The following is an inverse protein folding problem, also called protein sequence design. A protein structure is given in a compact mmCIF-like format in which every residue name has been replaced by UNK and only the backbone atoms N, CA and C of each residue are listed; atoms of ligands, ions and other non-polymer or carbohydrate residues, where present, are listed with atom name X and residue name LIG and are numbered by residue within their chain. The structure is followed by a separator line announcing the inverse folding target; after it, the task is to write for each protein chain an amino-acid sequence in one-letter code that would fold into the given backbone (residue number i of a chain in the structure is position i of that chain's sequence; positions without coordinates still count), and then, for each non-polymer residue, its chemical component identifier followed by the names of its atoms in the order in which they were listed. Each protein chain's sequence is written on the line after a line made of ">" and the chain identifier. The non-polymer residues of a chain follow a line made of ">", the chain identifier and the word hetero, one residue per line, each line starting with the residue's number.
data_IF_693186680169
#
_entry.id   IF_693186680169
#
_cell.length_a   1.000
_cell.length_b   1.000
_cell.length_c   1.000
_cell.angle_alpha   90.00
_cell.angle_beta   90.00
_cell.angle_gamma   90.00
#
_symmetry.space_group_name_H-M   'P 1'
#
loop_
_entity.id
_entity.type
_entity.pdbx_description
1 polymer ?
#
# COMPACT_ATOMS: atom_id res chain seq x y z
N UNK A 1 -12.16 -12.38 5.60
CA UNK A 1 -13.35 -10.92 4.87
C UNK A 1 -13.65 -10.54 6.15
N UNK A 2 -14.83 -10.99 7.05
CA UNK A 2 -15.75 -10.76 8.31
C UNK A 2 -14.85 -9.56 8.73
N UNK A 3 -13.84 -9.84 9.21
CA UNK A 3 -13.13 -8.29 10.26
C UNK A 3 -12.24 -7.41 9.50
N UNK A 4 -12.62 -7.73 8.25
CA UNK A 4 -12.78 -5.88 7.23
C UNK A 4 -13.99 -5.21 7.72
N UNK A 5 -14.97 -5.60 7.88
CA UNK A 5 -16.60 -5.40 7.56
C UNK A 5 -16.90 -5.01 8.89
N UNK A 6 -16.28 -5.52 9.91
CA UNK A 6 -16.51 -5.00 11.71
C UNK A 6 -15.52 -4.34 12.16
N UNK A 7 -15.81 -3.15 12.66
CA UNK A 7 -15.34 -2.21 14.13
C UNK A 7 -14.75 -3.03 14.87
N UNK A 8 -13.64 -2.75 15.54
CA UNK A 8 -13.02 -3.44 16.96
C UNK A 8 -13.05 -4.93 16.98
N UNK A 9 -13.53 -5.79 15.79
CA UNK A 9 -13.05 -7.12 15.71
C UNK A 9 -11.72 -7.75 14.55
N UNK A 10 -10.76 -6.76 14.84
CA UNK A 10 -9.78 -7.10 14.32
C UNK A 10 -9.20 -8.68 14.97
N UNK A 11 -8.65 -9.42 13.94
CA UNK A 11 -7.82 -10.28 13.86
C UNK A 11 -6.29 -10.48 14.26
N UNK A 12 -6.21 -9.00 14.39
CA UNK A 12 -4.56 -8.66 15.53
C UNK A 12 -4.70 -8.05 16.21
N UNK A 13 -5.91 -8.50 17.27
CA UNK A 13 -6.50 -7.93 18.43
C UNK A 13 -5.59 -8.88 19.40
N UNK A 14 -4.78 -8.67 20.79
CA UNK A 14 -4.63 -9.46 21.66
C UNK A 14 -2.84 -10.01 20.59
N UNK A 15 -2.53 -9.38 19.46
CA UNK A 15 -1.34 -10.11 19.09
C UNK A 15 -0.36 -8.99 18.50
N UNK A 16 -0.21 -8.13 20.05
CA UNK A 16 0.79 -6.76 19.64
C UNK A 16 2.29 -7.32 19.69
N UNK A 17 2.44 -8.75 21.02
CA UNK A 17 3.50 -9.50 20.88
C UNK A 17 4.38 -10.13 19.67
N UNK A 18 3.33 -10.25 18.94
CA UNK A 18 4.11 -10.48 17.30
C UNK A 18 4.15 -9.14 16.49
N UNK A 19 4.38 -8.12 16.86
CA UNK A 19 4.20 -7.45 15.84
C UNK A 19 2.97 -6.48 15.27
N UNK A 20 2.12 -7.04 15.30
CA UNK A 20 0.87 -6.59 14.52
C UNK A 20 -0.32 -5.09 15.14
N UNK A 21 0.00 -4.47 14.54
CA UNK A 21 -0.57 -3.14 14.32
C UNK A 21 -2.39 -3.01 14.17
N UNK A 22 -2.98 -2.20 14.21
CA UNK A 22 -4.58 -2.17 13.80
C UNK A 22 -5.34 -2.99 14.54
N UNK A 23 -5.54 -3.26 16.28
CA UNK A 23 -6.25 -3.95 16.97
C UNK A 23 -7.73 -3.41 16.49
N UNK A 24 -8.07 -1.90 16.38
CA UNK A 24 -9.32 -1.65 16.28
C UNK A 24 -9.89 -1.55 15.09
N UNK A 25 -9.26 -2.27 13.80
CA UNK A 25 -9.76 -2.40 12.17
C UNK A 25 -10.14 -1.14 11.50
N UNK A 26 -9.37 -0.31 12.21
CA UNK A 26 -10.10 0.93 11.51
C UNK A 26 -9.19 1.53 9.90
N UNK A 27 -7.99 0.76 10.10
CA UNK A 27 -7.34 1.26 9.04
C UNK A 27 -7.86 0.60 7.43
N UNK A 28 -8.48 0.11 7.58
CA UNK A 28 -9.16 -0.03 5.94
C UNK A 28 -9.91 1.16 5.59
N UNK A 29 -11.03 1.36 6.10
CA UNK A 29 -11.78 2.39 6.65
C UNK A 29 -11.42 3.61 6.01
N UNK A 30 -10.52 3.89 6.34
CA UNK A 30 -9.94 5.09 5.52
C UNK A 30 -10.17 5.39 3.88
N UNK A 31 -9.59 4.11 3.51
CA UNK A 31 -9.80 4.28 1.78
C UNK A 31 -11.33 4.78 1.25
N UNK A 32 -12.60 5.23 2.50
CA UNK A 32 -13.32 6.09 1.72
C UNK A 32 -13.33 7.63 1.92
N UNK A 33 -12.26 8.11 2.64
CA UNK A 33 -11.38 9.21 2.19
C UNK A 33 -11.03 9.61 0.94
N UNK A 34 -10.77 8.85 0.10
CA UNK A 34 -10.60 9.07 -1.06
C UNK A 34 -11.42 8.26 -2.07
N UNK A 35 -11.76 7.16 -1.99
CA UNK A 35 -12.98 6.66 -2.84
C UNK A 35 -14.09 6.55 -2.74
N UNK A 36 -15.30 5.99 -2.99
CA UNK A 36 -16.94 6.03 -2.96
C UNK A 36 -17.13 4.36 -3.18
N UNK A 37 -16.04 3.64 -4.02
CA UNK A 37 -16.39 2.30 -4.11
C UNK A 37 -15.51 1.60 -4.13
N UNK A 38 -14.95 1.34 -3.01
CA UNK A 38 -13.60 -0.01 -2.96
C UNK A 38 -13.74 -1.09 -3.15
N UNK A 39 -12.98 -1.30 -4.53
CA UNK A 39 -12.85 -2.89 -4.77
C UNK A 39 -12.01 -3.60 -4.62
N UNK A 40 -12.36 -5.17 -3.40
CA UNK A 40 -10.69 -6.18 -3.71
C UNK A 40 -10.72 -7.40 -3.82
N UNK A 41 -9.88 -7.16 -4.45
CA UNK A 41 -9.72 -8.98 -4.99
C UNK A 41 -9.04 -9.87 -4.39
N UNK A 42 -9.25 -10.85 -3.57
CA UNK A 42 -7.83 -11.96 -3.07
C UNK A 42 -8.48 -12.66 -2.78
N UNK A 43 -7.32 -13.90 -2.90
CA UNK A 43 -7.78 -15.93 -2.71
C UNK A 43 -10.01 -15.78 -3.15
N UNK A 44 -10.44 -15.52 -4.11
CA UNK A 44 -11.16 -15.88 -4.38
C UNK A 44 -12.54 -15.03 -4.34
N UNK A 45 -12.25 -14.08 -3.38
CA UNK A 45 -13.20 -12.87 -3.00
C UNK A 45 -12.71 -12.03 -3.67
N UNK A 46 -14.04 -11.64 -4.58
CA UNK A 46 -13.97 -10.41 -5.17
C UNK A 46 -15.33 -9.84 -4.60
N UNK A 47 -15.03 -8.04 -4.21
CA UNK A 47 -15.49 -7.82 -3.46
C UNK A 47 -15.59 -6.49 -3.36
N UNK A 48 -16.93 -5.32 -3.98
CA UNK A 48 -16.81 -4.23 -3.81
C UNK A 48 -17.38 -3.35 -2.47
N UNK A 49 -17.58 -2.24 -2.07
CA UNK A 49 -17.70 -2.02 -0.57
C UNK A 49 -18.27 0.17 -1.01
N UNK A 50 -19.13 0.01 -0.34
CA UNK A 50 -20.33 1.63 -0.62
C UNK A 50 -19.43 2.23 0.49
N UNK A 51 -19.24 3.60 0.05
CA UNK A 51 -19.19 4.86 1.33
C UNK A 51 -20.44 4.90 2.15
N UNK A 52 -21.61 4.42 1.01
CA UNK A 52 -22.80 4.76 1.81
C UNK A 52 -23.30 3.65 2.84
N UNK A 53 -23.57 3.67 4.36
CA UNK A 53 -24.23 2.82 4.61
C UNK A 53 -25.10 2.17 4.23
N UNK A 54 -24.75 0.66 4.63
CA UNK A 54 -26.04 -0.56 4.18
C UNK A 54 -27.10 0.28 5.05
N UNK A 55 -28.57 0.45 4.24
CA UNK A 55 -29.41 0.76 5.70
C UNK A 55 -30.25 -0.50 6.12
N UNK A 56 -29.85 -1.58 5.43
CA UNK A 56 -30.85 -2.95 6.58
C UNK A 56 -30.19 -3.06 7.48
N UNK A 57 -28.42 -2.78 7.73
CA UNK A 57 -27.51 -3.45 8.23
C UNK A 57 -27.46 -1.83 9.40
N UNK A 58 -28.14 -1.47 10.34
CA UNK A 58 -27.78 -0.68 11.08
C UNK A 58 -26.95 0.20 10.93
N UNK A 59 -26.09 0.85 12.17
CA UNK A 59 -25.06 2.19 11.99
C UNK A 59 -23.93 1.64 11.71
N UNK A 60 -23.34 2.11 11.10
CA UNK A 60 -21.62 2.14 10.99
C UNK A 60 -21.11 0.85 10.00
N UNK A 61 -21.67 -0.25 9.90
CA UNK A 61 -21.60 -1.32 9.01
C UNK A 61 -21.25 -1.01 7.39
N UNK A 62 -20.15 -1.45 7.09
CA UNK A 62 -19.92 -1.77 6.01
C UNK A 62 -20.01 -3.15 5.27
N UNK A 63 -20.61 -3.41 4.00
CA UNK A 63 -21.26 -4.65 3.68
C UNK A 63 -20.41 -4.90 2.45
N UNK A 64 -19.90 -6.05 2.47
CA UNK A 64 -19.38 -6.11 0.90
C UNK A 64 -20.41 -6.56 0.19
N UNK A 65 -20.40 -6.17 -1.22
CA UNK A 65 -21.24 -6.77 -1.75
C UNK A 65 -20.18 -7.35 -3.26
N UNK A 66 -21.08 -8.81 -3.80
CA UNK A 66 -19.84 -9.75 -4.74
C UNK A 66 -20.24 -8.82 -6.42
N UNK A 67 -18.84 -8.66 -6.70
CA UNK A 67 -19.07 -8.28 -8.16
C UNK A 67 -18.79 -9.34 -9.12
N UNK A 68 -19.61 -9.36 -10.08
CA UNK A 68 -19.99 -10.06 -11.08
C UNK A 68 -19.42 -9.38 -12.40
N UNK A 69 -19.19 -8.38 -12.08
CA UNK A 69 -18.81 -7.73 -13.51
C UNK A 69 -17.72 -8.16 -14.28
N UNK A 70 -17.89 -8.72 -15.24
CA UNK A 70 -16.70 -9.28 -16.11
C UNK A 70 -15.73 -8.69 -16.93
N UNK A 71 -16.30 -7.24 -16.85
CA UNK A 71 -15.77 -6.12 -17.27
C UNK A 71 -14.32 -5.91 -16.54
N UNK A 72 -14.59 -5.29 -15.14
CA UNK A 72 -13.87 -5.06 -14.21
C UNK A 72 -13.24 -6.18 -14.11
N UNK A 73 -13.11 -7.55 -14.12
CA UNK A 73 -12.41 -8.76 -13.99
C UNK A 73 -11.65 -8.70 -14.97
N UNK A 74 -11.65 -8.25 -16.35
CA UNK A 74 -10.96 -8.27 -17.07
C UNK A 74 -9.86 -6.63 -17.72
N UNK A 75 -10.05 -5.93 -16.70
CA UNK A 75 -9.50 -4.73 -16.39
C UNK A 75 -8.49 -4.98 -15.07
N UNK A 76 -8.97 -5.39 -14.03
CA UNK A 76 -7.68 -5.86 -13.40
C UNK A 76 -6.46 -6.62 -13.56
N UNK A 77 -7.31 -8.32 -15.02
CA UNK A 77 -5.92 -8.63 -15.44
C UNK A 77 -5.33 -8.08 -16.35
N UNK A 78 -5.81 -6.96 -17.39
CA UNK A 78 -4.94 -6.07 -17.97
C UNK A 78 -3.67 -5.44 -17.16
N UNK A 79 -4.20 -4.91 -16.27
CA UNK A 79 -3.18 -4.33 -15.40
C UNK A 79 -1.98 -5.42 -14.88
N UNK A 80 -2.23 -6.41 -14.72
CA UNK A 80 -1.30 -7.39 -13.93
C UNK A 80 -0.83 -8.29 -15.35
N UNK A 81 -1.27 -8.77 -16.26
CA UNK A 81 -1.17 -9.40 -17.11
C UNK A 81 -2.02 -11.00 -16.96
N UNK A 82 -2.55 -11.50 -17.99
CA UNK A 82 -3.17 -12.66 -18.01
C UNK A 82 -2.75 -13.74 -16.66
N UNK A 83 -1.58 -14.04 -16.05
CA UNK A 83 -1.14 -15.07 -16.01
C UNK A 83 -0.54 -14.83 -14.28
N UNK A 84 -0.95 -13.63 -13.87
CA UNK A 84 -0.40 -13.64 -12.35
C UNK A 84 -1.23 -12.20 -11.98
N UNK A 85 -2.23 -12.76 -10.92
CA UNK A 85 -2.86 -11.90 -10.67
C UNK A 85 -1.88 -11.98 -8.89
N UNK A 86 -2.19 -10.59 -8.06
CA UNK A 86 -1.64 -10.54 -6.96
C UNK A 86 -2.48 -11.39 -5.93
N UNK A 87 -2.06 -11.81 -4.97
CA UNK A 87 -2.57 -12.49 -3.43
C UNK A 87 -3.60 -11.57 -3.25
N UNK A 88 -3.34 -9.83 -3.21
CA UNK A 88 -4.81 -9.47 -2.57
C UNK A 88 -4.46 -8.04 -3.77
N UNK A 89 -5.07 -7.36 -4.40
CA UNK A 89 -5.31 -6.30 -4.95
C UNK A 89 -6.30 -5.24 -4.57
N UNK A 90 -6.15 -4.36 -4.70
CA UNK A 90 -7.22 -2.98 -4.01
C UNK A 90 -7.85 -1.95 -4.88
N UNK A 91 -8.72 -1.84 -5.41
CA UNK A 91 -8.99 -1.23 -6.59
C UNK A 91 -10.15 0.15 -5.85
N UNK A 92 -8.82 1.36 -5.67
CA UNK A 92 -10.00 2.64 -5.67
C UNK A 92 -10.31 3.30 -6.61
N UNK A 93 -11.46 3.61 -7.25
CA UNK A 93 -12.15 4.14 -7.99
C UNK A 93 -11.58 5.87 -6.92
N UNK A 94 -10.82 6.81 -7.50
CA UNK A 94 -10.95 7.81 -6.79
C UNK A 94 -11.66 9.21 -6.89
N UNK A 95 -11.96 9.88 -5.98
CA UNK A 95 -13.06 10.87 -5.62
C UNK A 95 -11.89 12.15 -7.07
N UNK A 96 -13.06 12.47 -7.55
CA UNK A 96 -12.17 13.31 -8.74
C UNK A 96 -11.34 14.83 -8.25
N UNK A 97 -11.59 15.36 -6.73
CA UNK A 97 -10.96 16.23 -6.24
C UNK A 97 -9.54 15.62 -5.11
N UNK A 98 -10.13 14.40 -5.24
CA UNK A 98 -8.39 13.38 -4.62
C UNK A 98 -7.26 13.48 -5.41
N UNK A 99 -7.66 12.96 -6.48
CA UNK A 99 -6.97 12.47 -8.04
C UNK A 99 -5.08 12.84 -7.22
N UNK A 100 -5.17 14.66 -7.33
CA UNK A 100 -4.18 15.30 -7.36
C UNK A 100 -3.43 14.70 -5.96
N UNK A 101 -4.24 15.18 -4.71
CA UNK A 101 -3.63 15.28 -3.21
C UNK A 101 -3.19 13.63 -3.43
N UNK A 102 -3.95 12.65 -3.46
CA UNK A 102 -3.63 11.16 -3.65
C UNK A 102 -1.99 11.39 -4.82
N UNK A 103 -1.74 11.65 -5.73
CA UNK A 103 -0.80 11.81 -6.66
C UNK A 103 0.30 12.37 -5.80
N UNK A 104 0.42 13.55 -4.99
CA UNK A 104 1.80 14.17 -4.47
C UNK A 104 2.14 13.44 -2.97
N UNK A 105 0.91 12.91 -2.50
CA UNK A 105 1.09 12.32 -1.25
C UNK A 105 2.60 10.98 -1.85
N UNK A 106 1.60 9.62 -2.94
CA UNK A 106 2.72 9.02 -3.17
C UNK A 106 4.07 8.76 -3.49
N UNK A 107 4.14 10.14 -4.06
CA UNK A 107 5.40 11.02 -4.74
C UNK A 107 6.30 11.51 -3.80
N UNK A 108 5.73 11.77 -2.48
CA UNK A 108 6.58 12.05 -1.71
C UNK A 108 7.04 11.01 -0.71
N UNK A 109 6.80 9.76 -0.63
CA UNK A 109 7.43 8.75 0.25
C UNK A 109 8.49 8.46 -0.01
N UNK A 110 8.90 8.50 1.48
CA UNK A 110 9.76 8.29 2.34
C UNK A 110 10.57 7.46 2.59
N UNK A 111 12.09 6.69 2.42
CA UNK A 111 12.35 5.33 2.61
C UNK A 111 12.14 4.68 4.27
N UNK A 112 12.74 5.90 4.75
CA UNK A 112 12.35 5.46 6.13
C UNK A 112 11.32 4.53 6.95
N UNK A 113 9.51 4.94 5.60
CA UNK A 113 8.67 4.24 6.16
C UNK A 113 8.79 2.90 6.61
N UNK A 114 10.04 2.22 5.30
CA UNK A 114 10.08 0.34 5.77
C UNK A 114 10.60 0.21 6.89
N UNK A 115 11.15 0.92 7.54
CA UNK A 115 12.08 0.90 9.02
C UNK A 115 11.03 0.35 10.06
N UNK A 116 9.83 1.00 9.78
CA UNK A 116 8.89 0.78 10.79
C UNK A 116 7.92 -0.23 10.42
N UNK A 117 8.13 -1.06 9.33
CA UNK A 117 7.55 -2.11 8.80
C UNK A 117 8.18 -3.95 8.66
N UNK A 118 7.71 -4.18 9.84
CA UNK A 118 8.33 -6.01 10.25
C UNK A 118 8.37 -6.78 8.61
N UNK A 119 7.76 -6.60 8.02
CA UNK A 119 7.49 -7.89 7.00
C UNK A 119 7.51 -7.21 5.66
N UNK A 120 7.45 -5.93 5.31
CA UNK A 120 7.24 -5.64 3.97
C UNK A 120 8.86 -4.36 3.87
N UNK A 121 9.45 -5.43 2.84
CA UNK A 121 10.68 -4.76 2.08
C UNK A 121 11.07 -4.16 1.00
N UNK A 122 9.80 -4.14 0.10
CA UNK A 122 9.90 -3.32 -1.17
C UNK A 122 8.31 -2.53 -1.08
N UNK A 123 8.40 -1.37 -1.94
CA UNK A 123 7.38 -0.66 -2.40
C UNK A 123 7.90 -0.05 -3.45
N UNK A 124 6.92 0.01 -4.69
CA UNK A 124 6.81 0.02 -6.10
C UNK A 124 5.55 0.88 -6.15
N UNK A 125 5.90 2.30 -6.53
CA UNK A 125 4.55 3.22 -7.18
C UNK A 125 4.88 3.40 -8.37
N UNK A 126 3.62 3.30 -9.28
CA UNK A 126 3.64 3.85 -10.88
C UNK A 126 2.64 4.37 -11.04
N UNK A 127 2.90 5.19 -11.75
CA UNK A 127 1.84 6.18 -12.53
C UNK A 127 1.57 5.58 -13.97
N UNK A 128 0.21 4.95 -14.01
CA UNK A 128 -0.23 4.38 -15.41
C UNK A 128 -0.71 5.35 -16.40
N UNK A 129 0.39 5.71 -17.53
CA UNK A 129 0.15 6.95 -17.88
C UNK A 129 -1.06 6.43 -19.39
N UNK A 130 -2.31 6.83 -19.58
CA UNK A 130 -3.12 6.52 -20.22
C UNK A 130 -3.09 7.20 -21.76
N UNK A 131 -2.04 7.34 -22.04
CA UNK A 131 -1.39 8.29 -23.49
C UNK A 131 -0.87 6.86 -24.52
N UNK A 132 -1.22 7.15 -25.90
CA UNK A 132 -0.90 6.21 -26.81
C UNK A 132 0.69 5.72 -26.29
N UNK A 133 0.26 4.14 -26.61
CA UNK A 133 1.55 3.46 -26.02
C UNK A 133 2.97 3.63 -26.12
N UNK A 134 3.99 3.69 -25.50
CA UNK A 134 4.98 4.24 -25.34
C UNK A 134 5.90 5.50 -24.61
N UNK A 135 4.57 6.89 -23.93
CA UNK A 135 5.00 7.32 -23.13
C UNK A 135 5.64 6.00 -21.42
N UNK A 136 7.12 6.08 -20.98
CA UNK A 136 7.14 5.33 -20.23
C UNK A 136 7.01 5.40 -18.45
N UNK A 137 6.04 4.73 -17.85
CA UNK A 137 6.11 4.48 -16.35
C UNK A 137 6.88 5.13 -15.58
N UNK A 138 6.21 6.00 -15.08
CA UNK A 138 7.46 6.74 -13.96
C UNK A 138 7.07 5.57 -12.77
N UNK A 139 8.29 5.21 -12.47
CA UNK A 139 8.30 4.42 -11.05
C UNK A 139 9.25 4.53 -10.11
N UNK A 140 8.42 4.79 -8.84
CA UNK A 140 9.54 5.25 -8.02
C UNK A 140 9.66 3.69 -6.70
N UNK A 141 10.37 3.04 -6.82
CA UNK A 141 10.97 1.94 -6.07
C UNK A 141 11.92 2.34 -4.64
N UNK A 142 11.42 2.00 -4.06
CA UNK A 142 11.80 2.06 -2.00
C UNK A 142 11.95 0.63 -2.21
N UNK A 143 13.21 0.24 -1.54
CA UNK A 143 13.27 -1.28 -0.85
C UNK A 143 14.99 -0.96 0.57
N UNK A 144 14.37 -2.23 0.70
CA UNK A 144 15.83 -2.33 1.65
C UNK A 144 16.52 -3.24 0.29
N UNK A 145 18.31 -3.09 0.65
CA UNK A 145 18.67 -3.50 -0.14
C UNK A 145 19.92 -4.44 0.74
N UNK A 146 20.01 -4.38 1.95
CA UNK A 146 20.97 -4.91 2.75
C UNK A 146 20.41 -4.73 4.55
N UNK A 147 20.43 -5.54 5.37
CA UNK A 147 20.70 -5.68 6.40
C UNK A 147 21.65 -6.17 7.50
N UNK A 148 22.39 -5.74 8.43
CA UNK A 148 23.50 -6.57 8.94
C UNK A 148 22.43 -7.48 10.37
N UNK A 149 23.32 -8.26 10.54
CA UNK A 149 22.95 -9.07 11.94
C UNK A 149 23.20 -8.55 13.06
N UNK A 150 22.12 -8.65 14.39
CA UNK A 150 22.57 -8.33 15.28
C UNK A 150 23.46 -7.87 16.15
N UNK A 151 23.88 -6.25 16.27
CA UNK A 151 25.11 -6.73 17.59
C UNK A 151 24.18 -6.19 18.21
N UNK A 152 24.65 -6.74 19.48
CA UNK A 152 24.45 -6.35 21.18
C UNK A 152 25.56 -5.45 21.35
N UNK A 153 25.51 -4.54 21.82
CA UNK A 153 26.55 -3.56 22.56
C UNK A 153 27.05 -4.02 23.58
N UNK A 154 27.76 -3.92 24.74
CA UNK A 154 28.12 -3.98 25.65
C UNK A 154 28.02 -2.98 26.94
N UNK A 155 27.30 -1.82 26.12
CA UNK A 155 27.03 -0.64 27.73
C UNK A 155 25.78 -0.18 27.32
N UNK A 156 24.60 -0.62 26.50
CA UNK A 156 23.36 -0.37 26.74
C UNK A 156 22.81 -1.76 25.98
N UNK A 157 21.68 -2.68 26.72
CA UNK A 157 20.92 -3.27 26.62
C UNK A 157 19.78 -3.19 25.34
N UNK A 158 19.95 -2.54 24.19
CA UNK A 158 19.93 -2.03 22.92
C UNK A 158 19.99 -3.41 21.87
N UNK A 159 19.81 -3.75 21.31
CA UNK A 159 19.91 -4.37 20.04
C UNK A 159 19.63 -3.44 19.06
N UNK A 160 20.78 -3.62 18.12
CA UNK A 160 21.28 -2.46 17.06
C UNK A 160 21.22 -3.25 15.75
N UNK A 161 20.74 -2.99 14.17
CA UNK A 161 20.95 -2.94 13.18
C UNK A 161 21.49 -2.02 12.46
N UNK A 162 22.08 -2.21 11.02
CA UNK A 162 22.24 -1.08 10.55
C UNK A 162 21.60 -1.47 8.94
N UNK A 163 20.61 -0.84 8.70
CA UNK A 163 19.55 -1.40 7.24
C UNK A 163 20.28 0.09 5.99
N UNK A 164 20.45 -0.82 5.29
CA UNK A 164 21.08 -0.07 3.49
C UNK A 164 19.22 0.38 2.83
N UNK A 165 18.97 1.40 2.81
CA UNK A 165 17.35 1.88 2.37
C UNK A 165 18.03 2.25 0.82
N UNK A 166 17.40 2.14 -0.65
CA UNK A 166 16.94 2.66 -1.69
C UNK A 166 16.11 3.15 -2.17
N UNK A 167 16.31 4.48 -2.85
CA UNK A 167 14.99 4.73 -3.76
C UNK A 167 15.89 5.15 -5.35
N UNK A 168 15.02 4.29 -5.85
CA UNK A 168 15.06 4.09 -7.69
C UNK A 168 13.79 5.08 -8.10
N UNK A 169 14.02 6.27 -9.00
CA UNK A 169 12.98 6.83 -10.00
C UNK A 169 13.29 6.71 -11.34
N UNK A 170 12.42 6.33 -11.71
CA UNK A 170 12.60 6.02 -13.46
C UNK A 170 11.91 7.41 -13.80
N UNK A 171 12.26 8.35 -13.97
CA UNK A 171 11.87 9.59 -14.77
C UNK A 171 11.73 9.79 -16.20
N UNK A 172 11.15 9.96 -16.69
CA UNK A 172 11.49 10.53 -18.59
C UNK A 172 12.00 11.58 -18.52
N UNK A 173 12.96 10.75 -19.58
CA UNK A 173 14.60 11.71 -19.82
C UNK A 173 14.13 12.90 -20.18
N UNK A 174 14.44 14.40 -19.26
CA UNK A 174 14.41 15.30 -19.86
C UNK A 174 16.00 15.80 -19.09
N UNK A 175 17.09 15.76 -20.25
CA UNK A 175 18.31 16.21 -19.52
C UNK A 175 18.57 17.64 -18.22
N UNK A 176 18.58 16.75 -17.20
CA UNK A 176 19.82 17.50 -16.37
C UNK A 176 19.57 16.67 -15.17
N UNK A 177 21.64 16.61 -15.02
CA UNK A 177 22.06 15.48 -14.47
C UNK A 177 21.77 15.81 -12.51
N UNK A 178 20.90 14.97 -12.14
CA UNK A 178 21.16 15.18 -10.73
C UNK A 178 21.29 14.02 -10.05
N UNK A 179 22.38 12.99 -9.82
CA UNK A 179 22.17 11.95 -8.68
C UNK A 179 22.17 12.86 -7.11
N UNK A 180 21.26 12.73 -7.11
CA UNK A 180 21.54 12.63 -5.57
C UNK A 180 21.53 11.50 -4.39
N UNK A 181 22.43 11.16 -4.00
CA UNK A 181 23.05 10.52 -3.34
C UNK A 181 22.14 10.95 -1.62
N UNK A 182 21.49 9.76 -1.03
CA UNK A 182 20.76 10.92 0.48
C UNK A 182 22.00 9.67 1.48
N UNK A 183 22.82 10.68 2.40
CA UNK A 183 23.78 10.09 2.79
C UNK A 183 23.25 9.24 3.81
N UNK A 184 23.99 8.17 4.73
CA UNK A 184 24.18 7.43 5.68
C UNK A 184 23.88 8.15 6.79
N UNK A 185 22.59 7.57 7.92
CA UNK A 185 22.07 8.39 8.68
C UNK A 185 22.32 7.20 9.68
N UNK A 186 22.80 7.33 10.78
CA UNK A 186 22.54 6.64 11.82
C UNK A 186 21.83 6.84 13.00
N UNK A 187 20.91 6.00 13.51
CA UNK A 187 19.95 6.12 14.41
C UNK A 187 20.60 5.69 15.59
N UNK A 188 20.76 6.35 16.51
CA UNK A 188 21.05 6.41 18.10
C UNK A 188 20.27 5.94 19.01
#
# INVERSE_FOLDING_TARGET
>A
MESICSVGRSTKKRKRNKGFIGEKGIGFKSVFLVSQLPHIVSNGYMVKFSELPNTDCGIGFIVPEWICDEYFIAKVQRVYGLNILPTTTIVLPLKTDKVNAVKKELSSLHPELLLFLSKLRRLYVHEGNSGPKEAADSVTAISIISETNHVVSRDITADSRVVHLSVKKKAMLLNRNAGITYGNKLFR
#
